data_IF_350062189894
#
_entry.id   IF_350062189894
#
_cell.length_a   1.000
_cell.length_b   1.000
_cell.length_c   1.000
_cell.angle_alpha   90.00
_cell.angle_beta   90.00
_cell.angle_gamma   90.00
#
_symmetry.space_group_name_H-M   'P 1'
#
loop_
_entity.id
_entity.type
_entity.pdbx_description
1 polymer ?
#
# COMPACT_ATOMS: atom_id res chain seq x y z
N UNK A 1 -62.58 -1.78 7.40
CA UNK A 1 -61.30 -2.74 7.29
C UNK A 1 -60.04 -1.28 7.50
N UNK A 2 -59.28 -1.95 8.85
CA UNK A 2 -58.62 -0.73 8.96
C UNK A 2 -56.59 -1.25 8.82
N UNK A 3 -56.38 -0.93 8.13
CA UNK A 3 -55.05 -1.45 7.68
C UNK A 3 -54.02 -0.95 9.33
N UNK A 4 -53.56 -1.88 9.53
CA UNK A 4 -52.15 -1.81 10.36
C UNK A 4 -50.85 -1.61 9.51
N UNK A 5 -51.00 -0.50 9.63
CA UNK A 5 -49.51 -0.27 9.80
C UNK A 5 -48.10 -0.15 11.16
N UNK A 6 -47.74 -1.45 11.12
CA UNK A 6 -46.53 -1.39 11.62
C UNK A 6 -45.30 -0.91 11.78
N UNK A 7 -45.00 -0.10 13.04
CA UNK A 7 -43.72 0.69 13.28
C UNK A 7 -42.83 0.35 12.45
N UNK A 8 -41.60 1.03 11.96
CA UNK A 8 -40.60 0.01 11.66
C UNK A 8 -39.72 0.63 12.60
N UNK A 9 -39.38 -0.75 13.79
CA UNK A 9 -38.31 -0.26 14.75
C UNK A 9 -36.82 -0.09 14.34
N UNK A 10 -36.51 1.11 14.07
CA UNK A 10 -35.51 2.21 14.08
C UNK A 10 -34.28 1.81 15.30
N UNK A 11 -33.58 1.00 15.12
CA UNK A 11 -32.58 0.57 16.40
C UNK A 11 -32.34 1.97 17.04
N UNK A 12 -32.26 1.87 19.04
CA UNK A 12 -31.63 3.20 19.02
C UNK A 12 -30.26 3.26 19.89
N UNK A 13 -29.67 4.61 19.03
CA UNK A 13 -28.24 4.08 19.51
C UNK A 13 -28.10 4.28 20.78
N UNK A 14 -26.64 3.47 21.26
CA UNK A 14 -26.61 3.13 22.86
C UNK A 14 -25.09 4.24 23.13
N UNK A 15 -25.43 4.94 23.13
CA UNK A 15 -24.18 5.87 23.30
C UNK A 15 -23.25 5.10 24.33
N UNK A 16 -23.60 5.01 25.35
CA UNK A 16 -22.68 4.38 26.51
C UNK A 16 -22.02 2.82 25.97
N UNK A 17 -22.59 2.38 25.03
CA UNK A 17 -21.66 1.16 24.72
C UNK A 17 -21.04 1.07 23.47
N UNK A 18 -21.44 2.84 22.58
CA UNK A 18 -20.61 3.11 21.38
C UNK A 18 -19.29 3.72 21.93
N UNK A 19 -19.35 4.73 23.00
CA UNK A 19 -18.16 5.21 23.50
C UNK A 19 -17.28 4.30 24.27
N UNK A 20 -17.15 3.24 24.42
CA UNK A 20 -15.71 2.50 24.74
C UNK A 20 -15.43 2.43 24.28
N UNK A 21 -16.41 1.95 22.65
CA UNK A 21 -15.70 0.98 21.61
C UNK A 21 -14.89 1.57 20.43
N UNK A 22 -15.22 3.28 20.94
CA UNK A 22 -14.52 4.51 19.85
C UNK A 22 -13.28 4.50 20.45
N UNK A 23 -12.87 4.40 21.80
CA UNK A 23 -11.59 4.75 22.59
C UNK A 23 -10.49 3.76 22.41
N UNK A 24 -11.15 1.93 22.39
CA UNK A 24 -10.73 1.02 21.90
C UNK A 24 -10.18 1.07 20.86
N UNK A 25 -10.80 0.97 19.33
CA UNK A 25 -10.50 1.94 18.20
C UNK A 25 -9.13 2.35 18.39
N UNK A 26 -9.32 3.75 19.02
CA UNK A 26 -8.34 4.89 19.02
C UNK A 26 -7.06 4.14 19.58
N UNK A 27 -7.16 3.50 20.84
CA UNK A 27 -5.96 3.27 21.35
C UNK A 27 -5.48 1.94 20.50
N UNK A 28 -6.25 1.08 19.63
CA UNK A 28 -5.75 -0.55 19.26
C UNK A 28 -5.35 0.12 17.83
N UNK A 29 -5.65 1.40 17.43
CA UNK A 29 -5.60 2.23 16.16
C UNK A 29 -3.90 2.79 16.26
N UNK A 30 -3.75 3.59 17.77
CA UNK A 30 -2.47 3.94 17.94
C UNK A 30 -1.39 3.30 18.04
N UNK A 31 -1.92 1.66 18.81
CA UNK A 31 -0.94 0.39 19.07
C UNK A 31 -0.58 0.15 17.68
N UNK A 32 -1.04 -0.26 17.04
CA UNK A 32 -0.74 -0.87 15.30
C UNK A 32 -0.04 0.14 14.88
N UNK A 33 -0.26 1.22 14.97
CA UNK A 33 1.27 2.07 14.33
C UNK A 33 2.18 2.45 14.87
N UNK A 34 2.01 2.36 16.43
CA UNK A 34 3.65 2.17 16.96
C UNK A 34 4.66 1.35 17.03
N UNK A 35 3.87 0.22 16.72
CA UNK A 35 4.20 -1.37 16.03
C UNK A 35 4.52 -1.52 15.08
N UNK A 36 3.80 -0.58 13.96
CA UNK A 36 4.54 -0.41 12.41
C UNK A 36 5.84 0.45 12.36
N UNK A 37 5.69 1.50 13.00
CA UNK A 37 6.64 2.08 13.50
C UNK A 37 8.23 1.34 13.43
N UNK A 38 7.60 0.89 15.07
CA UNK A 38 8.74 0.12 15.52
C UNK A 38 9.44 -0.82 14.56
N UNK A 39 8.33 -2.14 13.72
CA UNK A 39 9.01 -2.58 13.26
C UNK A 39 9.85 -2.15 11.89
N UNK A 40 9.59 -1.18 10.94
CA UNK A 40 9.59 -0.41 10.20
C UNK A 40 11.27 -0.12 10.64
N UNK A 41 11.60 0.53 11.83
CA UNK A 41 12.50 1.23 12.37
C UNK A 41 13.86 0.05 12.35
N UNK A 42 13.39 -1.11 12.73
CA UNK A 42 14.24 -2.40 12.12
C UNK A 42 15.24 -2.23 10.96
N UNK A 43 14.53 -1.97 10.15
CA UNK A 43 15.16 -1.71 8.53
C UNK A 43 16.57 -0.94 8.43
N UNK A 44 17.58 -1.76 8.15
CA UNK A 44 18.51 -1.47 7.96
C UNK A 44 18.86 -0.15 6.84
N UNK A 45 18.16 0.53 6.62
CA UNK A 45 17.75 1.61 5.49
C UNK A 45 18.30 2.82 6.06
N UNK A 46 19.07 3.96 5.36
CA UNK A 46 19.38 5.32 5.37
C UNK A 46 18.01 6.03 5.30
N UNK A 47 17.77 7.73 6.07
CA UNK A 47 16.91 7.99 6.04
C UNK A 47 15.48 7.97 6.68
N UNK A 48 15.12 6.78 7.56
CA UNK A 48 13.57 6.21 7.70
C UNK A 48 12.51 7.15 7.78
N UNK A 49 13.25 8.23 8.69
CA UNK A 49 12.02 9.43 8.78
C UNK A 49 11.21 9.60 7.31
N UNK A 50 12.19 9.35 6.07
CA UNK A 50 10.91 9.95 4.76
C UNK A 50 10.05 8.79 4.77
N UNK A 51 10.20 7.25 5.25
CA UNK A 51 9.23 6.49 4.90
C UNK A 51 7.98 6.97 5.45
N UNK A 52 7.60 7.71 6.69
CA UNK A 52 6.62 8.12 7.39
C UNK A 52 6.27 9.05 7.12
N UNK A 53 6.47 10.32 5.97
CA UNK A 53 5.49 11.23 5.37
C UNK A 53 4.48 10.99 4.82
N UNK A 54 3.36 11.32 5.32
CA UNK A 54 1.90 11.25 4.90
C UNK A 54 1.97 11.51 3.19
N UNK A 55 2.83 12.32 2.68
CA UNK A 55 3.06 12.46 0.98
C UNK A 55 3.38 11.28 0.29
N UNK A 56 4.69 10.51 1.31
CA UNK A 56 4.82 9.43 0.47
C UNK A 56 4.70 8.41 1.89
N UNK A 57 4.25 7.51 2.26
CA UNK A 57 3.76 6.80 3.10
C UNK A 57 3.74 5.49 2.16
N UNK A 58 4.31 4.50 3.34
CA UNK A 58 4.07 3.03 3.06
C UNK A 58 3.57 2.51 4.23
N UNK A 59 2.20 2.09 4.60
CA UNK A 59 1.92 1.21 5.32
C UNK A 59 2.20 -0.43 5.25
N UNK A 60 2.08 -0.61 6.42
CA UNK A 60 2.19 -2.51 6.40
C UNK A 60 0.82 -2.89 5.70
N UNK A 61 0.00 -2.45 5.63
CA UNK A 61 -0.87 -3.20 4.36
C UNK A 61 -0.57 -2.99 3.31
N UNK A 62 0.05 -2.05 3.21
CA UNK A 62 0.57 -1.84 1.17
C UNK A 62 1.76 -2.70 1.26
N UNK A 63 2.81 -2.89 2.34
CA UNK A 63 4.45 -3.59 2.39
C UNK A 63 3.80 -5.32 2.24
N UNK A 64 2.63 -5.55 3.40
CA UNK A 64 1.96 -6.97 3.16
C UNK A 64 1.34 -7.59 1.49
N UNK A 65 0.47 -6.52 1.19
CA UNK A 65 0.33 -7.08 -0.53
C UNK A 65 1.14 -6.75 -1.43
N UNK A 66 2.29 -6.01 -1.54
CA UNK A 66 3.57 -6.03 -2.36
C UNK A 66 4.05 -7.27 -2.36
N UNK A 67 4.23 -7.16 -0.86
CA UNK A 67 5.33 -8.69 -0.58
C UNK A 67 4.44 -9.92 -1.37
N UNK A 68 3.13 -10.18 -0.67
CA UNK A 68 2.26 -10.72 -1.24
C UNK A 68 2.11 -11.52 -2.41
N UNK A 69 2.02 -10.13 -3.45
CA UNK A 69 1.64 -10.46 -4.64
C UNK A 69 3.12 -10.36 -5.78
N UNK A 70 3.96 -9.51 -5.69
CA UNK A 70 5.05 -9.21 -6.35
C UNK A 70 6.59 -9.51 -5.98
N UNK A 71 6.88 -10.61 -4.73
CA UNK A 71 7.98 -11.07 -4.51
C UNK A 71 7.92 -12.48 -4.62
N UNK A 72 9.05 -13.42 -4.89
CA UNK A 72 9.09 -14.20 -5.99
C UNK A 72 9.26 -15.58 -4.91
N UNK A 73 9.77 -15.58 -3.32
CA UNK A 73 9.63 -16.13 -2.86
C UNK A 73 8.11 -16.44 -2.07
N UNK A 74 6.84 -15.56 -2.72
CA UNK A 74 6.08 -15.76 -2.36
C UNK A 74 5.05 -16.75 -3.31
N UNK A 75 4.88 -17.84 -3.39
CA UNK A 75 4.11 -18.73 -4.38
C UNK A 75 2.39 -18.52 -4.78
N UNK A 76 2.31 -17.18 -4.79
CA UNK A 76 0.90 -16.36 -4.71
C UNK A 76 0.62 -15.43 -6.31
N UNK A 77 -0.23 -15.30 -7.03
CA UNK A 77 -0.22 -14.62 -8.06
C UNK A 77 0.95 -15.02 -9.31
N UNK A 78 0.91 -15.92 -9.63
CA UNK A 78 2.03 -16.45 -10.35
C UNK A 78 2.20 -15.69 -11.66
N UNK A 79 1.11 -15.03 -11.83
CA UNK A 79 1.00 -13.98 -13.54
C UNK A 79 1.12 -12.60 -13.32
N UNK A 80 1.55 -12.37 -11.86
CA UNK A 80 1.89 -10.58 -11.58
C UNK A 80 3.59 -10.72 -11.78
N UNK A 81 3.85 -9.55 -11.92
CA UNK A 81 5.48 -9.20 -11.75
C UNK A 81 6.04 -9.87 -10.80
N UNK A 82 7.57 -10.27 -10.28
CA UNK A 82 8.06 -10.71 -9.34
C UNK A 82 9.37 -9.74 -8.99
N UNK A 83 9.35 -9.11 -8.00
CA UNK A 83 10.98 -8.95 -7.69
C UNK A 83 11.75 -10.04 -7.61
N UNK A 84 13.05 -10.29 -7.69
CA UNK A 84 13.83 -11.13 -7.06
C UNK A 84 15.18 -10.55 -6.24
N UNK A 85 15.22 -9.27 -6.19
CA UNK A 85 16.12 -8.53 -4.96
C UNK A 85 15.58 -8.60 -4.00
N UNK A 86 16.07 -8.33 -3.04
CA UNK A 86 15.98 -8.64 -1.55
C UNK A 86 15.15 -7.32 -0.50
N UNK A 87 14.54 -7.73 0.03
CA UNK A 87 13.16 -7.17 0.44
C UNK A 87 13.69 -5.98 1.10
N UNK A 88 15.02 -5.26 1.38
CA UNK A 88 15.11 -3.82 2.28
C UNK A 88 15.77 -3.41 0.76
N UNK A 89 16.45 -3.84 -0.66
CA UNK A 89 16.55 -3.38 -1.84
C UNK A 89 14.92 -2.57 -2.52
N UNK A 90 13.87 -3.74 -2.24
CA UNK A 90 12.49 -2.99 -2.87
C UNK A 90 12.27 -1.98 -1.94
N UNK A 91 12.11 -2.02 -0.79
CA UNK A 91 11.88 -0.72 -0.15
C UNK A 91 12.40 -0.10 -0.43
N UNK A 92 13.90 0.34 -0.61
CA UNK A 92 14.71 1.39 -1.16
C UNK A 92 14.77 2.14 -2.60
N UNK A 93 14.50 1.17 -3.25
CA UNK A 93 13.81 1.58 -4.44
C UNK A 93 12.25 2.09 -4.61
N UNK A 94 11.26 1.37 -3.50
CA UNK A 94 9.79 2.53 -3.74
C UNK A 94 10.05 3.91 -2.80
N UNK A 95 11.36 4.03 -1.83
CA UNK A 95 11.75 5.15 -1.58
C UNK A 95 12.19 6.46 -2.27
N UNK A 96 12.95 5.94 -2.78
CA UNK A 96 13.80 6.17 -4.29
C UNK A 96 12.99 6.91 -5.58
N UNK A 97 12.01 6.42 -5.76
CA UNK A 97 10.92 7.00 -6.29
C UNK A 97 10.62 7.66 -6.13
N UNK A 98 10.25 8.01 -5.25
CA UNK A 98 9.68 9.43 -4.61
C UNK A 98 10.35 10.92 -5.72
N UNK A 99 11.67 10.49 -6.16
CA UNK A 99 12.10 11.77 -6.63
C UNK A 99 11.64 11.87 -8.32
N UNK A 100 11.16 10.57 -8.96
CA UNK A 100 10.38 10.83 -10.33
C UNK A 100 9.64 11.29 -10.24
N UNK A 101 9.07 12.01 -11.47
CA UNK A 101 7.80 12.71 -11.85
C UNK A 101 6.30 11.83 -11.47
N UNK A 102 5.51 12.23 -10.55
CA UNK A 102 3.93 12.03 -10.85
C UNK A 102 3.72 11.73 -12.22
N UNK A 103 2.93 10.73 -12.47
CA UNK A 103 1.86 10.46 -13.66
C UNK A 103 0.48 10.09 -13.17
N UNK A 104 -0.43 10.80 -13.81
CA UNK A 104 -1.52 9.99 -13.40
C UNK A 104 -1.86 9.04 -14.46
N UNK A 105 -2.82 8.09 -13.40
CA UNK A 105 -2.97 6.39 -13.77
C UNK A 105 -4.19 6.56 -14.02
N UNK A 106 -4.70 6.89 -15.71
CA UNK A 106 -5.76 7.00 -16.06
C UNK A 106 -6.52 7.80 -15.62
N UNK A 107 -7.95 7.85 -15.31
CA UNK A 107 -9.16 8.11 -14.54
C UNK A 107 -9.27 7.74 -13.38
N UNK A 108 -8.60 7.00 -12.56
CA UNK A 108 -8.52 5.97 -11.15
C UNK A 108 -7.89 7.14 -10.31
N UNK A 109 -7.59 8.18 -9.80
CA UNK A 109 -6.98 8.97 -9.52
C UNK A 109 -6.08 8.72 -8.71
N UNK A 110 -5.49 7.43 -8.67
CA UNK A 110 -4.25 7.29 -8.51
C UNK A 110 -2.72 7.65 -9.47
N UNK A 111 -1.68 7.89 -9.05
CA UNK A 111 -0.27 8.73 -9.18
C UNK A 111 0.69 7.14 -8.95
N UNK A 112 1.29 6.90 -10.64
CA UNK A 112 2.16 6.40 -10.60
C UNK A 112 3.60 7.15 -10.92
N UNK A 113 4.62 6.43 -10.09
CA UNK A 113 6.04 6.82 -10.43
C UNK A 113 6.96 5.33 -10.82
N UNK A 114 7.86 6.12 -11.71
CA UNK A 114 8.77 4.99 -12.32
C UNK A 114 9.90 5.21 -12.19
N UNK A 115 10.82 4.60 -11.67
CA UNK A 115 12.28 4.68 -11.62
C UNK A 115 13.04 3.58 -11.94
N UNK A 116 14.18 3.33 -12.72
CA UNK A 116 14.88 2.71 -13.27
C UNK A 116 16.27 2.58 -12.15
N UNK A 117 16.49 1.15 -11.73
CA UNK A 117 17.37 1.30 -10.85
C UNK A 117 18.83 0.66 -11.75
N UNK A 118 18.32 0.19 -13.26
CA UNK A 118 20.02 0.43 -13.71
C UNK A 118 20.33 -1.40 -14.04
N UNK A 119 19.70 -1.54 -12.74
CA UNK A 119 19.91 -3.30 -12.87
C UNK A 119 19.02 -4.13 -13.07
N UNK A 120 18.51 -5.63 -13.09
CA UNK A 120 17.52 -6.44 -13.21
C UNK A 120 17.07 -6.34 -12.01
N UNK A 121 15.94 -6.15 -11.64
CA UNK A 121 15.07 -6.23 -10.00
C UNK A 121 14.09 -7.08 -9.73
N UNK A 122 13.75 -8.18 -11.33
CA UNK A 122 12.65 -8.91 -11.40
C UNK A 122 12.48 -8.89 -13.00
N UNK A 123 11.40 -9.87 -12.65
CA UNK A 123 10.25 -9.95 -14.03
C UNK A 123 9.04 -9.22 -14.08
N UNK A 124 8.84 -9.03 -15.05
CA UNK A 124 7.17 -8.52 -15.89
C UNK A 124 6.80 -9.43 -15.34
N UNK A 125 5.21 -9.09 -16.05
CA UNK A 125 3.91 -10.26 -15.81
C UNK A 125 4.18 -11.08 -17.09
N UNK A 126 4.87 -10.58 -18.12
CA UNK A 126 5.45 -11.54 -19.04
C UNK A 126 6.54 -12.51 -19.09
N UNK A 127 7.56 -12.24 -17.75
CA UNK A 127 8.38 -13.16 -17.41
C UNK A 127 9.89 -12.56 -18.08
N UNK A 128 9.66 -11.31 -18.38
CA UNK A 128 10.49 -10.51 -19.08
C UNK A 128 11.46 -9.82 -17.76
N UNK A 129 12.71 -9.93 -17.67
CA UNK A 129 13.83 -9.31 -17.10
C UNK A 129 13.59 -7.74 -17.27
N UNK A 130 13.38 -7.05 -15.67
CA UNK A 130 13.17 -5.90 -16.01
C UNK A 130 13.85 -5.01 -14.96
N UNK A 131 14.50 -3.66 -14.85
CA UNK A 131 15.27 -3.19 -14.39
C UNK A 131 14.50 -1.98 -13.12
N UNK A 132 12.77 -1.27 -13.82
CA UNK A 132 12.07 -0.63 -13.58
C UNK A 132 11.35 -1.01 -12.11
N UNK A 133 11.06 -0.15 -11.72
CA UNK A 133 10.27 -0.01 -10.22
C UNK A 133 9.05 0.57 -11.05
N UNK A 134 7.85 0.62 -11.05
CA UNK A 134 6.42 1.51 -10.65
C UNK A 134 5.95 1.36 -9.15
N UNK A 135 5.72 2.64 -8.71
CA UNK A 135 5.03 3.07 -7.54
C UNK A 135 3.66 3.68 -7.46
N UNK A 136 2.33 3.16 -7.06
CA UNK A 136 1.19 3.62 -7.12
C UNK A 136 0.75 4.37 -5.95
N UNK A 137 0.80 5.22 -5.53
CA UNK A 137 -0.16 5.63 -4.58
C UNK A 137 -1.96 6.56 -4.81
N UNK A 138 -2.32 6.93 -3.99
CA UNK A 138 -3.30 7.23 -3.93
C UNK A 138 -3.47 9.00 -4.26
N UNK A 139 -4.56 9.51 -4.14
CA UNK A 139 -4.34 11.39 -4.18
C UNK A 139 -3.82 11.95 -3.05
N UNK A 140 -4.19 11.28 -1.78
CA UNK A 140 -3.01 11.53 -0.36
C UNK A 140 -1.78 11.10 -0.09
N UNK A 141 -1.25 10.64 -1.22
CA UNK A 141 0.21 10.13 -1.01
C UNK A 141 0.61 8.67 -0.42
N UNK A 142 -0.39 8.10 0.12
CA UNK A 142 -0.32 6.85 0.78
C UNK A 142 0.00 5.48 -1.08
N UNK A 143 1.04 5.15 -0.37
CA UNK A 143 1.24 3.63 -1.74
C UNK A 143 0.32 3.07 -1.19
N UNK A 144 -0.18 2.13 -2.52
CA UNK A 144 -1.39 1.13 -2.78
C UNK A 144 -0.35 -0.09 -2.91
N UNK A 145 0.30 -0.37 -4.00
CA UNK A 145 1.17 -1.03 -3.97
C UNK A 145 2.49 -1.03 -5.24
N UNK A 146 3.46 -1.67 -5.12
CA UNK A 146 4.74 -1.44 -6.09
C UNK A 146 5.13 -2.68 -6.77
N UNK A 147 5.60 -3.08 -7.87
CA UNK A 147 5.81 -4.09 -8.59
C UNK A 147 7.22 -3.83 -9.96
N UNK A 148 7.66 -4.78 -9.98
CA UNK A 148 8.56 -4.25 -11.33
C UNK A 148 8.02 -4.12 -12.42
N UNK A 149 8.49 -4.00 -13.22
CA UNK A 149 8.39 -3.71 -14.86
C UNK A 149 7.12 -1.59 -15.02
N UNK A 150 6.99 -1.45 -15.78
CA UNK A 150 5.89 -0.23 -15.94
C UNK A 150 4.62 -0.71 -15.88
N UNK A 151 3.63 0.30 -15.50
CA UNK A 151 2.22 0.16 -15.71
C UNK A 151 1.97 0.10 -17.17
N UNK A 152 1.33 -0.69 -17.99
CA UNK A 152 0.94 -0.80 -19.34
C UNK A 152 -0.08 0.71 -18.96
N UNK A 153 -0.13 1.68 -19.41
CA UNK A 153 -1.16 2.85 -19.25
C UNK A 153 -2.01 2.53 -21.21
N UNK A 154 -2.80 1.74 -20.94
CA UNK A 154 -3.75 1.83 -21.93
C UNK A 154 -4.13 3.24 -22.45
N UNK A 155 -4.10 3.66 -23.65
CA UNK A 155 -4.51 5.26 -23.53
C UNK A 155 -5.77 5.06 -23.86
#
# INVERSE_FOLDING_TARGET
>A
MHAVTTPANTPTFNEEQWLPVLFLLADTQTWLQQLQEGHLRQLPVKNRKKLLRKSWYLGVKALAHILERHYHKVARHPLAGKFTIPIPAIVAAIKDAYQQPAQQLGQSGHWQRVQDIGSTIGYNSRGQPVSTITVITDAAGEIITAFPGAAETTC
#
